data_IF_648513333554
#
_entry.id   IF_648513333554
#
_cell.length_a   1.000
_cell.length_b   1.000
_cell.length_c   1.000
_cell.angle_alpha   90.00
_cell.angle_beta   90.00
_cell.angle_gamma   90.00
#
_symmetry.space_group_name_H-M   'P 1'
#
loop_
_entity.id
_entity.type
_entity.pdbx_description
1 polymer ?
#
# COMPACT_ATOMS: atom_id res chain seq x y z
N UNK A 1 0.02 -8.61 -15.18
CA UNK A 1 0.97 -8.17 -14.17
C UNK A 1 1.15 -9.02 -13.05
N UNK A 2 2.81 -8.83 -12.51
CA UNK A 2 3.66 -9.75 -11.57
C UNK A 2 3.86 -9.26 -10.96
N UNK A 3 4.11 -9.98 -9.25
CA UNK A 3 4.77 -9.64 -8.42
C UNK A 3 6.28 -10.18 -8.43
N UNK A 4 6.92 -9.34 -8.49
CA UNK A 4 8.45 -9.57 -8.08
C UNK A 4 9.61 -9.01 -6.69
N UNK A 5 9.94 -9.47 -5.84
CA UNK A 5 10.30 -9.16 -4.41
C UNK A 5 11.38 -8.64 -5.16
N UNK A 6 11.66 -6.89 -4.29
CA UNK A 6 12.61 -6.26 -4.42
C UNK A 6 13.81 -6.70 -3.94
N UNK A 7 14.95 -6.23 -4.87
CA UNK A 7 16.28 -6.54 -4.73
C UNK A 7 17.14 -5.23 -3.92
N UNK A 8 18.25 -5.07 -3.62
CA UNK A 8 19.13 -3.68 -3.16
C UNK A 8 19.50 -3.07 -4.76
N UNK A 9 19.60 -3.68 -5.61
CA UNK A 9 19.87 -3.11 -6.87
C UNK A 9 18.38 -2.46 -7.35
N UNK A 10 17.54 -2.72 -7.31
CA UNK A 10 15.93 -1.71 -7.22
C UNK A 10 15.92 -0.91 -6.93
N UNK A 11 16.78 0.09 -5.80
CA UNK A 11 16.37 0.66 -5.14
C UNK A 11 16.53 1.80 -5.44
N UNK A 12 17.15 2.37 -6.53
CA UNK A 12 17.11 4.06 -7.02
C UNK A 12 15.55 3.64 -8.23
N UNK A 13 15.70 2.77 -9.00
CA UNK A 13 13.92 2.78 -9.55
C UNK A 13 12.98 2.90 -8.45
N UNK A 14 12.99 2.20 -7.06
CA UNK A 14 11.79 2.20 -6.21
C UNK A 14 11.49 3.65 -5.87
N UNK A 15 12.90 5.00 -5.48
CA UNK A 15 13.01 5.94 -5.07
C UNK A 15 12.29 7.19 -6.11
N UNK A 16 12.53 6.47 -7.49
CA UNK A 16 12.14 7.65 -8.49
C UNK A 16 10.55 7.04 -8.59
N UNK A 17 10.15 5.67 -8.17
CA UNK A 17 8.53 5.61 -8.34
C UNK A 17 8.07 6.77 -6.84
N UNK A 18 8.37 6.33 -6.10
CA UNK A 18 8.11 7.08 -4.67
C UNK A 18 8.02 8.42 -4.74
N UNK A 19 9.10 9.42 -5.49
CA UNK A 19 9.41 10.47 -6.05
C UNK A 19 8.11 10.99 -6.98
N UNK A 20 7.32 9.97 -7.89
CA UNK A 20 6.51 10.53 -8.57
C UNK A 20 4.90 10.66 -7.81
N UNK A 21 4.95 9.18 -6.84
CA UNK A 21 3.82 9.57 -6.57
C UNK A 21 3.88 10.24 -5.18
N UNK A 22 4.75 10.81 -4.51
CA UNK A 22 4.37 12.29 -3.70
C UNK A 22 4.38 13.76 -4.71
N UNK A 23 5.17 13.49 -5.95
CA UNK A 23 4.54 14.68 -6.33
C UNK A 23 2.87 14.94 -7.32
N UNK A 24 2.96 13.51 -7.36
CA UNK A 24 0.85 13.28 -7.59
C UNK A 24 0.16 13.30 -6.55
N UNK A 25 0.17 12.94 -5.38
CA UNK A 25 -0.45 13.08 -4.19
C UNK A 25 0.13 15.05 -4.04
N UNK A 26 0.91 15.96 -4.45
CA UNK A 26 0.68 17.02 -3.49
C UNK A 26 0.38 18.02 -4.46
N UNK A 27 -0.05 17.28 -6.05
CA UNK A 27 -0.16 18.28 -7.30
C UNK A 27 -2.01 17.95 -7.32
N UNK A 28 -2.74 16.96 -6.53
CA UNK A 28 -3.99 16.40 -5.95
C UNK A 28 -4.10 17.45 -4.81
N UNK A 29 -3.76 17.88 -3.92
CA UNK A 29 -3.61 18.71 -2.46
C UNK A 29 -3.91 17.85 -1.78
N UNK A 30 -3.35 16.71 -1.84
CA UNK A 30 -3.23 15.56 -0.61
C UNK A 30 -1.93 15.78 -0.03
N UNK A 31 -2.07 16.00 1.27
CA UNK A 31 -0.95 16.23 2.44
C UNK A 31 0.19 14.98 2.78
N UNK A 32 -0.46 13.26 2.16
CA UNK A 32 0.29 12.03 2.39
C UNK A 32 1.45 12.61 1.70
N UNK A 33 2.17 12.00 2.62
CA UNK A 33 4.06 11.89 2.32
C UNK A 33 4.97 13.23 2.02
N UNK A 34 4.04 13.81 2.65
CA UNK A 34 4.42 15.45 1.66
C UNK A 34 5.76 15.97 3.17
N UNK A 35 6.11 15.36 4.12
CA UNK A 35 6.88 15.06 5.11
C UNK A 35 8.18 14.77 5.19
N UNK A 36 8.70 14.07 3.84
CA UNK A 36 10.13 12.97 4.06
C UNK A 36 9.41 11.61 3.79
N UNK A 37 8.17 11.35 4.51
CA UNK A 37 8.24 9.93 4.01
C UNK A 37 7.16 9.82 3.02
N UNK A 38 7.30 8.05 2.18
CA UNK A 38 8.87 7.39 2.77
C UNK A 38 9.83 7.85 2.09
N UNK A 39 10.93 7.45 2.81
CA UNK A 39 12.08 7.55 2.43
C UNK A 39 13.41 6.46 2.26
N UNK A 40 14.52 6.65 1.67
CA UNK A 40 15.37 5.79 1.30
C UNK A 40 15.62 4.41 2.27
N UNK A 41 15.57 5.03 3.94
CA UNK A 41 16.11 4.00 4.84
C UNK A 41 14.65 3.16 5.02
N UNK A 42 13.43 3.51 4.52
CA UNK A 42 12.13 2.61 4.88
C UNK A 42 11.86 1.95 3.93
N UNK A 43 12.09 2.29 2.43
CA UNK A 43 12.51 0.82 1.27
C UNK A 43 13.91 0.08 1.77
N UNK A 44 15.18 0.26 1.84
CA UNK A 44 15.90 -0.19 2.69
C UNK A 44 15.45 -1.53 3.25
N UNK A 45 14.69 -1.71 4.38
CA UNK A 45 14.34 -1.63 5.38
C UNK A 45 13.02 -2.80 4.81
N UNK A 46 12.30 -2.32 4.01
CA UNK A 46 10.87 -3.31 3.10
C UNK A 46 12.06 -4.20 2.09
N UNK A 47 12.92 -3.95 1.66
CA UNK A 47 13.88 -5.05 1.12
C UNK A 47 14.60 -5.74 1.46
N UNK A 48 14.54 -5.51 2.68
CA UNK A 48 15.98 -6.30 4.36
C UNK A 48 14.71 -7.75 4.90
N UNK A 49 13.77 -7.33 4.86
CA UNK A 49 12.86 -7.46 5.55
C UNK A 49 11.65 -8.46 4.50
N UNK A 50 12.19 -8.40 3.75
CA UNK A 50 11.46 -8.92 1.62
C UNK A 50 10.12 -8.99 1.72
N UNK A 51 9.48 -7.62 2.09
CA UNK A 51 8.73 -7.39 1.94
C UNK A 51 8.14 -6.38 0.95
N UNK A 52 9.28 -5.71 0.12
CA UNK A 52 8.75 -4.80 -0.76
C UNK A 52 8.69 -5.33 -2.12
N UNK A 53 7.93 -5.27 -3.28
CA UNK A 53 7.59 -5.85 -4.28
C UNK A 53 7.49 -4.85 -4.95
N UNK A 54 8.27 -4.92 -7.04
CA UNK A 54 8.09 -4.76 -7.84
C UNK A 54 6.65 -5.63 -8.30
N UNK A 55 6.11 -3.93 -8.92
CA UNK A 55 4.47 -4.46 -9.99
C UNK A 55 4.92 -4.48 -11.56
N UNK A 56 5.42 -5.79 -12.09
CA UNK A 56 5.85 -5.88 -13.42
C UNK A 56 4.90 -5.99 -14.41
N UNK A 57 4.61 -4.97 -15.17
CA UNK A 57 3.94 -4.92 -16.25
C UNK A 57 4.68 -5.11 -17.82
N UNK A 58 4.27 -5.81 -18.63
CA UNK A 58 4.78 -6.11 -20.20
C UNK A 58 6.84 -6.10 -20.18
N UNK A 59 7.00 -6.68 -18.60
CA UNK A 59 8.78 -6.93 -18.62
C UNK A 59 9.01 -5.60 -18.13
N UNK A 60 8.05 -4.39 -18.17
CA UNK A 60 9.01 -3.51 -17.21
C UNK A 60 8.35 -2.84 -15.82
N UNK A 61 9.23 -2.16 -14.96
CA UNK A 61 8.54 -2.03 -13.76
C UNK A 61 7.64 -1.04 -13.62
N UNK A 62 6.53 -1.03 -13.32
CA UNK A 62 4.94 -0.61 -13.48
C UNK A 62 4.52 0.08 -12.08
N UNK A 63 5.52 -0.22 -11.30
CA UNK A 63 5.31 0.18 -9.34
C UNK A 63 5.92 -0.74 -8.89
N UNK A 64 5.74 0.03 -7.27
CA UNK A 64 6.14 -0.36 -6.35
C UNK A 64 5.43 -0.61 -5.29
N UNK A 65 5.12 -1.77 -4.41
CA UNK A 65 4.00 -1.65 -3.02
C UNK A 65 4.88 -2.50 -1.85
N UNK A 66 4.90 -2.16 -1.01
CA UNK A 66 5.09 -2.54 0.65
C UNK A 66 3.89 -3.55 0.87
N UNK A 67 4.04 -5.12 1.16
CA UNK A 67 3.45 -6.47 1.47
C UNK A 67 3.44 -6.99 2.47
N UNK A 68 3.03 -6.44 3.74
CA UNK A 68 3.61 -6.87 4.38
C UNK A 68 2.21 -7.84 5.84
N UNK A 69 2.63 -8.75 6.30
CA UNK A 69 2.15 -9.98 6.64
C UNK A 69 2.49 -9.86 8.58
N UNK A 70 3.28 -9.02 9.01
CA UNK A 70 3.70 -8.62 10.62
C UNK A 70 2.43 -7.91 11.09
N UNK A 71 1.74 -8.08 11.83
CA UNK A 71 1.12 -6.93 12.74
C UNK A 71 0.97 -5.78 12.64
N UNK A 72 0.34 -4.46 12.09
CA UNK A 72 0.65 -3.22 12.38
C UNK A 72 0.18 -2.75 13.86
N UNK A 73 1.10 -2.21 14.58
CA UNK A 73 1.19 -1.82 16.49
C UNK A 73 -0.37 -0.70 16.15
N UNK A 74 -0.18 0.22 14.99
CA UNK A 74 -1.22 1.22 15.10
C UNK A 74 -2.63 1.09 14.95
N UNK A 75 -2.57 -0.74 14.35
CA UNK A 75 -4.39 -0.96 13.96
C UNK A 75 -5.18 -1.35 15.31
N UNK A 76 -4.11 -1.95 16.57
CA UNK A 76 -4.79 -1.66 17.49
C UNK A 76 -5.43 -0.34 18.41
N UNK A 77 -5.18 0.78 17.91
CA UNK A 77 -5.99 1.74 18.41
C UNK A 77 -6.77 2.25 17.92
N UNK A 78 -7.53 1.55 16.70
CA UNK A 78 -8.61 1.69 15.79
C UNK A 78 -9.52 2.16 16.82
N UNK A 79 -9.89 3.45 16.36
CA UNK A 79 -11.55 3.97 16.95
C UNK A 79 -12.36 3.81 15.78
N UNK A 80 -12.95 2.77 15.93
CA UNK A 80 -13.75 1.86 14.86
C UNK A 80 -13.95 0.27 15.32
N UNK A 81 -14.25 -0.71 14.83
CA UNK A 81 -14.04 -1.72 14.45
C UNK A 81 -13.76 -2.54 13.36
N UNK A 82 -12.30 -3.12 13.79
CA UNK A 82 -12.58 -3.97 12.30
C UNK A 82 -13.28 -5.31 12.35
N UNK A 83 -13.63 -5.60 10.47
CA UNK A 83 -14.13 -7.23 10.22
C UNK A 83 -14.01 -8.69 11.01
N UNK A 84 -12.76 -8.34 11.44
CA UNK A 84 -12.04 -9.37 11.57
C UNK A 84 -11.15 -9.61 12.93
N UNK A 85 -10.62 -10.45 13.81
CA UNK A 85 -10.33 -10.69 14.41
C UNK A 85 -8.78 -11.41 14.36
N UNK A 86 -8.73 -11.75 13.19
CA UNK A 86 -7.66 -12.95 12.37
C UNK A 86 -6.71 -12.45 11.81
N UNK A 87 -5.46 -12.99 11.94
CA UNK A 87 -4.30 -12.66 11.00
C UNK A 87 -4.37 -12.12 9.48
N UNK A 88 -3.69 -11.09 9.18
CA UNK A 88 -3.91 -9.78 7.80
C UNK A 88 -2.98 -9.75 7.45
N UNK A 89 -3.28 -9.13 5.91
CA UNK A 89 -1.85 -8.61 5.38
C UNK A 89 -2.47 -7.35 5.29
N UNK A 90 -1.28 -6.52 5.03
CA UNK A 90 -1.57 -5.11 4.97
C UNK A 90 -0.50 -4.49 3.58
N UNK A 91 -1.21 -3.56 2.71
CA UNK A 91 -0.39 -2.66 1.78
C UNK A 91 -0.39 -1.40 2.11
N UNK A 92 1.34 -1.35 2.14
CA UNK A 92 1.82 0.24 2.63
C UNK A 92 2.56 0.40 1.07
N UNK A 93 2.97 1.59 0.86
CA UNK A 93 3.24 2.15 -0.07
C UNK A 93 2.94 1.88 -1.55
N UNK A 94 2.57 2.26 -1.76
CA UNK A 94 1.30 1.57 -3.44
C UNK A 94 2.03 2.68 -4.04
N UNK A 95 2.99 2.43 -5.11
CA UNK A 95 3.46 3.88 -6.01
C UNK A 95 3.54 3.27 -7.53
N UNK A 96 2.53 3.57 -8.23
CA UNK A 96 2.67 3.20 -9.44
C UNK A 96 3.46 4.22 -10.37
N UNK A 97 4.39 3.85 -10.97
CA UNK A 97 4.50 4.90 -12.62
C UNK A 97 3.31 5.61 -13.31
N UNK A 98 3.82 6.83 -13.22
CA UNK A 98 2.73 7.93 -14.22
C UNK A 98 2.23 7.44 -15.38
N UNK A 99 3.25 6.63 -16.33
CA UNK A 99 3.11 6.12 -17.52
C UNK A 99 1.42 5.01 -17.48
N UNK A 100 1.39 4.51 -16.30
CA UNK A 100 -0.02 2.95 -15.85
C UNK A 100 -0.60 3.36 -15.24
N UNK A 101 -0.61 4.74 -15.08
CA UNK A 101 -1.83 5.57 -14.04
C UNK A 101 -2.89 5.60 -14.47
N UNK A 102 -4.54 5.08 -13.82
CA UNK A 102 -6.22 4.81 -14.70
C UNK A 102 -6.02 3.72 -15.94
N UNK A 103 -5.44 3.03 -15.58
CA UNK A 103 -4.96 1.71 -16.41
C UNK A 103 -5.49 0.13 -15.35
N UNK A 104 -6.23 0.93 -13.96
CA UNK A 104 -6.48 -0.56 -12.84
C UNK A 104 -5.56 -1.55 -12.56
N UNK A 105 -4.17 -0.55 -12.88
CA UNK A 105 -3.20 -1.65 -12.14
C UNK A 105 -3.27 -1.71 -10.80
N UNK A 106 -3.13 -0.66 -9.90
CA UNK A 106 -3.83 -0.49 -9.08
C UNK A 106 -4.54 -2.09 -8.52
N UNK A 107 -5.91 -1.79 -8.83
CA UNK A 107 -6.54 -3.05 -8.69
C UNK A 107 -6.09 -4.65 -8.66
N UNK A 108 -5.04 -4.41 -9.97
CA UNK A 108 -4.34 -5.77 -10.18
C UNK A 108 -3.55 -6.46 -8.56
N UNK A 109 -2.68 -4.82 -8.44
CA UNK A 109 -1.85 -5.20 -7.47
C UNK A 109 -2.57 -5.96 -6.03
N UNK A 110 -3.77 -5.31 -5.60
CA UNK A 110 -4.40 -6.01 -4.89
C UNK A 110 -5.12 -7.20 -4.81
N UNK A 111 -5.41 -7.33 -6.37
CA UNK A 111 -5.49 -9.19 -6.75
C UNK A 111 -3.93 -9.95 -6.35
N UNK A 112 -3.12 -9.44 -6.93
CA UNK A 112 -1.98 -10.58 -6.38
C UNK A 112 -1.81 -10.43 -5.40
N UNK A 113 -1.97 -9.19 -4.22
CA UNK A 113 -1.78 -9.52 -2.79
C UNK A 113 -2.58 -10.66 -1.93
N UNK A 114 -4.22 -10.18 -2.47
CA UNK A 114 -5.11 -11.58 -2.05
C UNK A 114 -4.83 -12.67 -2.27
N UNK A 115 -4.10 -13.13 -3.47
CA UNK A 115 -3.73 -14.26 -3.95
C UNK A 115 -2.34 -14.67 -2.95
N UNK A 116 -1.41 -13.83 -2.87
CA UNK A 116 -0.08 -14.13 -1.94
C UNK A 116 -0.74 -13.93 -0.59
N UNK A 117 -1.96 -13.81 -0.06
CA UNK A 117 -2.09 -13.98 1.01
C UNK A 117 -2.67 -15.23 1.70
N UNK A 118 -3.95 -15.61 0.53
CA UNK A 118 -4.43 -16.75 0.08
C UNK A 118 -3.52 -18.10 0.59
N UNK A 119 -2.47 -17.93 -0.25
CA UNK A 119 -1.43 -18.93 -0.47
C UNK A 119 -1.14 -19.31 1.24
N UNK A 120 -0.83 -17.87 2.33
CA UNK A 120 -0.02 -18.21 3.28
C UNK A 120 -1.78 -18.62 4.32
N UNK A 121 -2.72 -19.03 3.91
CA UNK A 121 -3.74 -18.71 4.54
C UNK A 121 -4.25 -17.63 5.38
N UNK A 122 -4.17 -16.64 5.04
CA UNK A 122 -4.56 -15.28 5.54
C UNK A 122 -5.66 -14.82 4.89
N UNK A 123 -6.70 -14.85 5.27
CA UNK A 123 -8.11 -14.13 4.81
C UNK A 123 -8.38 -13.07 5.60
N UNK A 124 -7.90 -11.77 5.63
CA UNK A 124 -8.53 -10.46 6.38
C UNK A 124 -7.05 -9.18 5.51
N UNK A 125 -7.46 -8.36 5.11
CA UNK A 125 -6.55 -7.47 4.03
C UNK A 125 -6.88 -5.83 4.51
N UNK A 126 -6.02 -5.51 5.57
CA UNK A 126 -6.14 -4.16 5.95
C UNK A 126 -5.71 -2.89 4.88
N UNK A 127 -5.91 -1.91 5.04
CA UNK A 127 -5.10 -0.93 4.27
C UNK A 127 -5.53 0.37 5.36
N UNK A 128 -4.76 1.22 5.37
CA UNK A 128 -4.90 2.39 5.79
C UNK A 128 -4.66 3.67 4.67
N UNK A 129 -5.20 4.81 4.60
CA UNK A 129 -4.56 5.83 4.05
C UNK A 129 -5.42 7.21 4.51
N UNK A 130 -4.68 8.33 4.27
CA UNK A 130 -5.37 9.82 4.53
C UNK A 130 -6.71 10.31 4.22
N UNK A 131 -7.43 10.52 4.71
CA UNK A 131 -8.88 10.80 4.59
C UNK A 131 -8.93 12.11 3.01
N UNK A 132 -8.11 12.57 3.12
CA UNK A 132 -7.90 13.76 1.54
C UNK A 132 -7.43 12.74 0.53
N UNK A 133 -7.49 12.01 0.84
CA UNK A 133 -7.01 10.89 -0.44
C UNK A 133 -8.08 10.57 -1.50
N UNK A 134 -8.82 11.25 -1.71
CA UNK A 134 -10.36 10.70 -2.55
C UNK A 134 -9.83 9.77 -3.54
N UNK A 135 -8.91 9.64 -4.38
CA UNK A 135 -8.53 8.68 -5.29
C UNK A 135 -8.27 7.16 -4.18
N UNK A 136 -7.53 7.10 -3.48
CA UNK A 136 -7.47 5.82 -3.06
C UNK A 136 -8.90 5.02 -1.95
N UNK A 137 -9.91 6.18 -1.78
CA UNK A 137 -10.73 5.67 -0.89
C UNK A 137 -11.54 5.18 -2.03
N UNK A 138 -11.66 5.97 -3.15
CA UNK A 138 -12.50 5.69 -4.42
C UNK A 138 -12.11 4.05 -4.82
N UNK A 139 -10.72 3.47 -4.73
CA UNK A 139 -9.91 2.66 -5.01
C UNK A 139 -10.55 1.62 -4.05
N UNK A 140 -10.50 1.59 -2.96
CA UNK A 140 -10.59 0.46 -2.16
C UNK A 140 -12.26 0.86 -1.93
N UNK A 141 -13.15 1.33 -1.85
CA UNK A 141 -14.38 0.48 -2.24
C UNK A 141 -15.00 0.11 -3.29
N UNK A 142 -14.13 0.28 -4.50
CA UNK A 142 -14.35 -0.44 -5.55
C UNK A 142 -13.83 -2.03 -5.58
N UNK A 143 -13.00 -1.90 -4.66
CA UNK A 143 -12.04 -2.93 -4.66
C UNK A 143 -12.59 -4.09 -3.52
N UNK A 144 -13.36 -3.77 -2.75
CA UNK A 144 -14.16 -4.49 -1.84
C UNK A 144 -14.03 -4.11 -0.74
N UNK A 145 -13.25 -3.35 -0.22
CA UNK A 145 -12.72 -3.13 1.53
C UNK A 145 -13.89 -1.93 1.69
N UNK A 146 -13.95 -1.95 3.45
CA UNK A 146 -14.92 -1.62 3.57
C UNK A 146 -14.29 -0.86 5.19
N UNK A 147 -14.73 0.53 5.06
CA UNK A 147 -14.76 1.06 6.14
C UNK A 147 -14.65 0.65 7.67
N UNK A 148 -13.43 0.79 8.12
CA UNK A 148 -13.84 0.40 9.76
C UNK A 148 -14.09 1.26 10.83
N UNK A 149 -13.20 2.43 10.42
CA UNK A 149 -12.62 3.37 11.50
C UNK A 149 -11.62 4.45 10.95
N UNK A 150 -10.93 5.08 12.19
CA UNK A 150 -10.07 5.52 12.31
C UNK A 150 -8.90 5.38 13.47
N UNK A 151 -7.53 5.74 12.83
CA UNK A 151 -6.21 5.84 13.34
C UNK A 151 -5.28 7.25 12.96
N UNK A 152 -4.66 7.53 14.41
CA UNK A 152 -4.02 7.76 14.72
C UNK A 152 -2.44 7.15 14.46
N UNK A 153 -1.50 7.95 13.36
CA UNK A 153 -0.44 7.23 12.80
C UNK A 153 0.62 8.55 12.55
N UNK A 154 1.72 8.73 13.33
CA UNK A 154 2.68 10.27 12.80
C UNK A 154 1.99 10.69 13.30
N UNK A 155 1.06 11.36 14.60
CA UNK A 155 0.17 12.82 14.59
C UNK A 155 -0.82 12.70 13.25
N UNK A 156 -0.46 11.62 12.51
CA UNK A 156 -1.88 12.28 11.68
C UNK A 156 -2.78 11.34 11.82
N UNK A 157 -4.41 11.73 11.62
CA UNK A 157 -5.27 10.69 11.42
C UNK A 157 -5.49 10.36 9.80
N UNK A 158 -5.83 8.92 10.03
CA UNK A 158 -5.70 8.02 8.77
C UNK A 158 -7.02 7.34 8.79
N UNK A 159 -7.41 7.04 7.28
CA UNK A 159 -8.63 6.28 7.50
C UNK A 159 -8.35 4.86 7.42
N UNK A 160 -8.77 3.27 8.12
CA UNK A 160 -8.56 2.21 8.40
C UNK A 160 -9.91 1.66 7.65
N UNK A 161 -9.51 0.68 6.24
CA UNK A 161 -10.18 -0.44 5.51
C UNK A 161 -9.95 -1.41 6.09
N UNK A 162 -10.75 -2.75 5.74
CA UNK A 162 -10.49 -4.17 6.10
C UNK A 162 -11.70 -5.17 4.52
N UNK A 163 -10.87 -5.65 4.38
CA UNK A 163 -11.62 -7.03 2.97
C UNK A 163 -11.17 -7.79 3.62
N UNK A 164 -12.52 -8.66 3.76
CA UNK A 164 -12.18 -10.56 4.31
C UNK A 164 -11.90 -11.01 2.83
N UNK A 165 -11.41 -12.15 2.39
CA UNK A 165 -10.14 -12.08 1.04
C UNK A 165 -10.60 -14.03 1.31
#
# INVERSE_FOLDING_TARGET
MELRTAAPEDLGKIMELIDQAKAFLKRNGVDQWQNGYPDQTCIEEDIRKGRGYLCIQDHDVAGYVCIDFEEEPAYDTLDGKWLSIQPYVVVHRLALDASVRGRGLASQVFEETERLARSREIHSFKVDTDNDNQIMKHLLEKNGFQFCGTICFDNSEKIAFEKLI
#
